data_IF_163149896003
#
_entry.id   IF_163149896003
#
_cell.length_a   1.000
_cell.length_b   1.000
_cell.length_c   1.000
_cell.angle_alpha   90.00
_cell.angle_beta   90.00
_cell.angle_gamma   90.00
#
_symmetry.space_group_name_H-M   'P 1'
#
loop_
_entity.id
_entity.type
_entity.pdbx_description
1 polymer ?
#
# COMPACT_ATOMS: atom_id res chain seq x y z
N UNK A 1 25.00 -3.40 -16.92
CA UNK A 1 23.59 -3.27 -16.48
C UNK A 1 22.83 -4.31 -17.45
N UNK A 2 22.01 -5.15 -16.88
CA UNK A 2 21.16 -6.56 -17.66
C UNK A 2 19.99 -6.66 -17.87
N UNK A 3 19.63 -6.54 -19.61
CA UNK A 3 18.52 -6.15 -20.25
C UNK A 3 17.19 -6.22 -19.55
N UNK A 4 16.96 -7.38 -18.71
CA UNK A 4 15.77 -7.62 -18.28
C UNK A 4 15.37 -7.34 -16.84
N UNK A 5 16.53 -6.85 -16.13
CA UNK A 5 16.18 -6.25 -14.98
C UNK A 5 14.84 -5.37 -15.30
N UNK A 6 13.75 -5.12 -14.25
CA UNK A 6 12.69 -4.39 -14.52
C UNK A 6 13.16 -2.75 -14.34
N UNK A 7 13.99 -2.19 -13.63
CA UNK A 7 14.32 -0.94 -13.41
C UNK A 7 15.54 -0.42 -14.39
N UNK A 8 15.90 -1.72 -14.72
CA UNK A 8 16.76 -1.24 -16.82
C UNK A 8 15.84 -1.34 -17.96
N UNK A 9 14.48 -1.99 -18.33
CA UNK A 9 13.25 -2.36 -18.58
C UNK A 9 12.94 -0.72 -18.56
N UNK A 10 12.25 -0.23 -17.52
CA UNK A 10 11.48 1.02 -16.99
C UNK A 10 12.42 2.35 -17.65
N UNK A 11 13.77 2.23 -17.40
CA UNK A 11 14.72 3.48 -17.86
C UNK A 11 14.93 3.51 -19.37
N UNK A 12 15.09 2.48 -19.92
CA UNK A 12 15.05 2.50 -21.69
C UNK A 12 13.26 3.29 -21.89
N UNK A 13 12.55 2.66 -21.05
CA UNK A 13 10.86 3.31 -21.79
C UNK A 13 11.01 4.51 -21.38
N UNK A 14 11.41 5.18 -20.14
CA UNK A 14 11.32 6.70 -19.75
C UNK A 14 12.31 7.22 -20.78
N UNK A 15 13.70 7.13 -20.84
CA UNK A 15 14.50 7.74 -22.25
C UNK A 15 13.44 7.69 -23.24
N UNK A 16 12.95 6.89 -24.03
CA UNK A 16 12.35 6.42 -25.32
C UNK A 16 11.11 7.85 -25.23
N UNK A 17 10.26 7.84 -24.57
CA UNK A 17 9.05 8.80 -24.44
C UNK A 17 10.08 10.37 -23.82
N UNK A 18 10.67 10.63 -23.08
CA UNK A 18 11.45 11.93 -22.95
C UNK A 18 12.13 12.29 -24.26
N UNK A 19 12.50 11.49 -25.31
CA UNK A 19 12.80 12.03 -26.53
C UNK A 19 11.88 11.89 -27.33
N UNK A 20 11.01 11.57 -27.52
CA UNK A 20 9.31 12.08 -28.05
C UNK A 20 8.76 12.97 -27.39
N UNK A 21 9.12 13.99 -26.48
CA UNK A 21 8.54 15.22 -25.90
C UNK A 21 7.52 14.69 -24.89
N UNK A 22 7.29 13.72 -24.42
CA UNK A 22 6.86 12.94 -23.38
C UNK A 22 7.20 12.51 -22.31
N UNK A 23 6.38 13.52 -20.85
CA UNK A 23 6.77 13.57 -19.60
C UNK A 23 5.62 12.41 -18.85
N UNK A 24 6.21 11.09 -18.82
CA UNK A 24 4.69 10.67 -17.77
C UNK A 24 5.19 11.02 -16.38
N UNK A 25 4.37 11.06 -15.76
CA UNK A 25 3.96 11.20 -14.16
C UNK A 25 3.33 10.14 -13.90
N UNK A 26 3.79 9.30 -12.37
CA UNK A 26 2.86 8.06 -12.17
C UNK A 26 2.92 8.14 -10.65
N UNK A 27 1.52 7.47 -9.84
CA UNK A 27 1.51 7.25 -8.62
C UNK A 27 1.02 6.46 -8.73
N UNK A 28 1.21 6.31 -7.28
CA UNK A 28 1.52 4.52 -6.80
C UNK A 28 0.30 4.23 -5.51
N UNK A 29 -1.31 3.57 -5.62
CA UNK A 29 -1.66 3.27 -4.39
C UNK A 29 -1.00 1.72 -4.07
N UNK A 30 -0.77 1.85 -3.25
CA UNK A 30 0.12 0.47 -2.74
C UNK A 30 -0.81 -0.39 -1.78
N UNK A 31 -1.82 -1.14 -1.91
CA UNK A 31 -2.70 -2.13 -1.25
C UNK A 31 -2.21 -2.69 -0.77
N UNK A 32 -2.47 -3.33 0.56
CA UNK A 32 -1.89 -4.48 1.36
C UNK A 32 -3.00 -5.04 2.62
N UNK A 33 -2.95 -5.94 2.95
CA UNK A 33 -3.83 -7.35 3.62
C UNK A 33 -3.21 -6.81 5.04
N UNK A 34 -3.61 -6.35 6.40
CA UNK A 34 -3.06 -7.18 7.30
C UNK A 34 -4.26 -8.72 7.36
N UNK A 35 -3.71 -9.53 8.28
CA UNK A 35 -4.02 -11.18 8.23
C UNK A 35 -3.80 -11.58 9.47
N UNK A 36 -4.67 -12.38 10.06
CA UNK A 36 -4.41 -13.36 11.22
C UNK A 36 -3.72 -14.49 11.39
N UNK A 37 -2.54 -14.31 12.31
CA UNK A 37 -1.55 -15.55 12.39
C UNK A 37 -2.38 -17.05 12.39
N UNK A 38 -3.57 -17.01 12.89
CA UNK A 38 -4.76 -18.44 12.89
C UNK A 38 -5.10 -18.25 11.80
N UNK A 39 -5.08 -19.51 11.15
CA UNK A 39 -5.99 -19.63 9.97
C UNK A 39 -7.50 -19.93 10.26
N UNK A 40 -8.46 -19.63 9.43
CA UNK A 40 -10.24 -20.39 9.77
C UNK A 40 -10.03 -21.84 9.98
N UNK A 41 -11.44 -22.27 10.56
CA UNK A 41 -11.51 -24.03 10.22
C UNK A 41 -11.15 -24.65 9.32
N UNK A 42 -11.14 -24.24 7.72
CA UNK A 42 -10.90 -24.79 6.61
C UNK A 42 -9.50 -24.85 6.43
N UNK A 43 -8.81 -23.72 7.16
CA UNK A 43 -7.00 -23.48 7.37
C UNK A 43 -6.96 -22.52 5.94
N UNK A 44 -7.59 -21.62 5.64
CA UNK A 44 -7.80 -20.15 4.68
C UNK A 44 -7.25 -19.22 5.92
N UNK A 45 -6.77 -18.22 5.01
CA UNK A 45 -6.27 -17.16 5.11
C UNK A 45 -7.60 -16.27 5.80
N UNK A 46 -7.88 -15.13 6.66
CA UNK A 46 -8.96 -14.65 7.55
C UNK A 46 -8.38 -13.25 7.51
N UNK A 47 -9.39 -11.99 7.82
CA UNK A 47 -8.81 -10.60 8.64
C UNK A 47 -8.77 -10.44 9.94
N UNK A 48 -8.10 -9.96 10.19
CA UNK A 48 -6.96 -9.95 11.68
C UNK A 48 -8.51 -9.47 13.05
N UNK A 49 -8.18 -10.31 13.94
CA UNK A 49 -9.44 -9.34 14.96
C UNK A 49 -9.08 -8.09 15.12
N UNK A 50 -9.58 -7.08 15.60
CA UNK A 50 -9.23 -5.83 16.10
C UNK A 50 -8.35 -5.68 17.53
N UNK A 51 -7.60 -4.75 17.17
CA UNK A 51 -5.96 -5.12 18.35
C UNK A 51 -7.28 -4.52 19.47
N UNK A 52 -6.29 -5.76 20.55
CA UNK A 52 -7.13 -5.72 21.63
C UNK A 52 -8.39 -6.90 22.09
N UNK A 53 -8.36 -7.27 20.91
CA UNK A 53 -10.24 -8.58 21.25
C UNK A 53 -10.15 -9.52 20.31
N UNK A 54 -11.30 -9.99 20.75
CA UNK A 54 -11.19 -11.80 19.91
C UNK A 54 -12.72 -11.02 18.64
N UNK A 55 -12.81 -9.70 18.48
CA UNK A 55 -13.47 -9.11 17.72
C UNK A 55 -13.34 -9.38 16.25
N UNK A 56 -13.94 -10.35 15.17
CA UNK A 56 -13.46 -9.79 14.06
C UNK A 56 -14.34 -9.08 13.33
N UNK A 57 -14.28 -8.35 12.61
CA UNK A 57 -14.71 -7.32 11.32
C UNK A 57 -14.97 -8.45 9.85
N UNK A 58 -15.81 -9.04 9.44
CA UNK A 58 -16.34 -9.69 8.72
C UNK A 58 -17.25 -9.42 7.59
N UNK A 59 -17.41 -7.94 7.67
CA UNK A 59 -18.09 -6.99 6.67
C UNK A 59 -17.44 -6.19 5.87
N UNK A 60 -17.63 -5.85 4.30
CA UNK A 60 -16.90 -4.84 3.90
C UNK A 60 -17.72 -3.46 4.21
N UNK A 61 -16.80 -2.89 4.86
CA UNK A 61 -16.89 -1.71 5.48
C UNK A 61 -15.84 -0.56 4.96
N UNK A 62 -16.61 -0.02 3.55
CA UNK A 62 -15.85 0.82 2.98
C UNK A 62 -15.55 2.21 3.71
N UNK A 63 -14.62 2.27 4.05
CA UNK A 63 -14.50 3.90 5.00
C UNK A 63 -15.42 3.85 6.26
N UNK A 64 -15.24 2.64 6.80
CA UNK A 64 -15.36 3.26 8.09
C UNK A 64 -14.42 3.63 8.99
N UNK A 65 -14.27 4.67 9.71
CA UNK A 65 -13.75 5.42 10.75
C UNK A 65 -12.93 4.30 11.72
N UNK A 66 -13.95 3.64 11.92
CA UNK A 66 -13.93 2.11 13.12
C UNK A 66 -12.65 1.84 13.11
N UNK A 67 -12.96 0.86 11.60
CA UNK A 67 -11.70 0.12 11.29
C UNK A 67 -10.50 0.81 11.35
N UNK A 68 -10.42 1.79 10.76
CA UNK A 68 -9.24 2.98 11.18
C UNK A 68 -8.71 3.06 12.35
N UNK A 69 -9.60 3.38 13.40
CA UNK A 69 -9.33 3.73 14.59
C UNK A 69 -8.57 2.22 15.42
N UNK A 70 -9.45 1.45 15.09
CA UNK A 70 -8.73 -0.34 15.65
C UNK A 70 -7.01 -0.13 15.25
N UNK A 71 -6.98 0.04 14.00
CA UNK A 71 -5.43 -0.13 13.51
C UNK A 71 -4.63 0.88 13.08
N UNK A 72 -4.81 1.87 13.81
CA UNK A 72 -4.21 3.28 13.67
C UNK A 72 -3.07 3.37 14.44
N UNK A 73 -2.53 2.73 15.15
CA UNK A 73 -1.35 2.21 15.54
C UNK A 73 -0.35 1.74 14.70
N UNK A 74 -0.56 0.69 13.59
CA UNK A 74 -0.06 -0.04 12.92
C UNK A 74 0.37 1.31 11.54
N UNK A 75 -0.65 1.81 11.23
CA UNK A 75 -1.15 3.07 10.20
C UNK A 75 -0.10 3.78 10.28
N UNK A 76 0.21 4.11 11.84
CA UNK A 76 0.71 5.86 12.13
C UNK A 76 2.40 4.77 12.25
N UNK A 77 2.55 3.45 12.55
CA UNK A 77 3.64 3.19 12.51
C UNK A 77 4.82 2.83 11.26
N UNK A 78 3.65 3.10 10.55
CA UNK A 78 4.04 2.79 8.91
C UNK A 78 4.12 4.14 8.33
N UNK A 79 3.60 5.15 8.54
CA UNK A 79 3.21 6.53 8.15
C UNK A 79 4.78 7.36 8.77
N UNK A 80 5.19 7.51 10.15
CA UNK A 80 6.28 7.80 10.70
C UNK A 80 7.55 6.66 10.15
N UNK A 81 7.46 5.69 9.70
CA UNK A 81 8.80 4.84 9.47
C UNK A 81 9.22 5.73 7.85
N UNK A 82 7.69 5.68 6.70
CA UNK A 82 8.05 6.31 5.48
C UNK A 82 8.92 7.33 5.50
N UNK A 83 8.12 8.47 6.60
CA UNK A 83 8.74 9.77 6.69
C UNK A 83 10.23 9.77 6.98
N UNK A 84 10.60 8.74 7.87
CA UNK A 84 12.05 8.73 8.68
C UNK A 84 12.71 7.91 7.08
N UNK A 85 12.47 7.35 6.55
CA UNK A 85 13.17 7.32 4.94
C UNK A 85 13.24 7.90 3.83
N UNK A 86 12.23 8.97 4.04
CA UNK A 86 11.92 9.71 3.26
C UNK A 86 11.37 9.27 1.67
N UNK A 87 10.24 8.55 2.20
CA UNK A 87 8.95 8.11 1.49
C UNK A 87 8.06 8.67 0.79
N UNK A 88 8.04 9.28 0.08
CA UNK A 88 7.06 10.09 0.21
C UNK A 88 5.18 9.67 -0.27
N UNK A 89 4.83 9.21 1.18
CA UNK A 89 3.67 8.74 1.25
C UNK A 89 2.71 10.03 1.29
N UNK A 90 1.27 10.17 0.95
CA UNK A 90 0.28 10.88 1.74
C UNK A 90 -0.42 10.53 2.20
N UNK A 91 -0.19 9.21 2.98
CA UNK A 91 -1.04 8.45 4.02
C UNK A 91 -1.78 7.19 4.09
N UNK A 92 -2.35 6.61 4.80
CA UNK A 92 -2.69 5.70 4.77
C UNK A 92 -4.36 5.79 5.28
N UNK A 93 -5.06 4.76 4.09
CA UNK A 93 -6.58 4.10 4.07
C UNK A 93 -7.04 3.06 4.34
N UNK A 94 -8.33 3.23 4.76
CA UNK A 94 -8.88 1.52 4.77
C UNK A 94 -9.76 1.32 3.63
N UNK A 95 -9.64 0.46 3.08
CA UNK A 95 -10.59 -0.11 2.11
C UNK A 95 -11.58 -0.93 1.80
N UNK A 96 -12.43 -1.33 0.60
CA UNK A 96 -13.55 -2.05 0.66
C UNK A 96 -13.97 -3.35 0.94
N UNK A 97 -12.40 -4.17 1.44
CA UNK A 97 -11.86 -5.12 1.89
C UNK A 97 -11.99 -5.66 3.34
N UNK A 98 -12.16 -6.35 3.83
CA UNK A 98 -12.09 -6.21 5.79
C UNK A 98 -10.22 -6.60 5.88
N UNK A 99 -9.96 -5.98 6.38
CA UNK A 99 -7.97 -5.55 7.27
C UNK A 99 -7.43 -5.49 5.65
N UNK A 100 -8.18 -5.06 4.61
CA UNK A 100 -7.36 -4.00 3.35
C UNK A 100 -7.46 -2.51 4.04
N UNK A 101 -5.69 -2.37 3.45
CA UNK A 101 -5.61 -0.76 3.73
C UNK A 101 -4.84 -0.85 2.32
N UNK A 102 -4.26 0.83 2.48
CA UNK A 102 -3.80 1.82 1.53
C UNK A 102 -3.24 2.55 1.36
N UNK A 103 -1.58 2.48 1.21
CA UNK A 103 -0.70 3.89 1.07
C UNK A 103 -0.84 4.37 -0.21
N UNK A 104 -0.95 5.80 -0.18
CA UNK A 104 -0.83 6.50 -0.99
C UNK A 104 0.13 7.29 -1.24
N UNK A 105 1.01 7.07 -2.39
CA UNK A 105 2.41 7.81 -2.76
C UNK A 105 2.27 8.92 -3.45
N UNK A 106 2.51 10.29 -3.38
CA UNK A 106 2.56 11.58 -3.92
C UNK A 106 3.39 11.05 -5.57
N UNK A 107 2.51 11.33 -6.27
CA UNK A 107 2.65 11.26 -7.78
C UNK A 107 4.23 11.88 -8.35
N UNK A 108 5.07 11.52 -9.10
CA UNK A 108 6.32 11.73 -9.77
C UNK A 108 6.70 11.57 -10.94
N UNK A 109 7.15 12.68 -11.60
CA UNK A 109 7.89 13.00 -12.95
C UNK A 109 8.69 12.15 -13.11
N UNK A 110 9.65 11.61 -12.33
CA UNK A 110 11.09 10.70 -12.06
C UNK A 110 10.81 9.71 -11.03
N UNK A 111 10.18 8.41 -12.07
CA UNK A 111 10.02 7.13 -11.77
C UNK A 111 11.25 6.37 -11.46
N UNK A 112 12.27 6.51 -11.64
CA UNK A 112 13.65 6.04 -11.54
C UNK A 112 13.98 6.66 -10.23
N UNK A 113 13.36 7.50 -9.52
CA UNK A 113 14.14 8.01 -8.42
C UNK A 113 12.76 6.96 -6.98
#
# INVERSE_FOLDING_TARGET
PFDVEPRNVLNRLWQQLRQRGLFPVVAVELEFYLLDRQRDAEGYLQPPCAPGTDDRNTQSQVYSVDNLNHFADVLNDIDELAQLQLIPADGAVAEASPGQFEINLYHTDNVLE
#
